data_IF_794053353474
#
_entry.id   IF_794053353474
#
_cell.length_a   1.000
_cell.length_b   1.000
_cell.length_c   1.000
_cell.angle_alpha   90.00
_cell.angle_beta   90.00
_cell.angle_gamma   90.00
#
_symmetry.space_group_name_H-M   'P 1'
#
loop_
_entity.id
_entity.type
_entity.pdbx_description
1 polymer ?
#
# COMPACT_ATOMS: atom_id res chain seq x y z
N UNK A 1 -14.89 21.92 16.30
CA UNK A 1 -13.91 21.91 15.34
C UNK A 1 -13.89 20.82 14.23
N UNK A 2 -14.43 20.60 13.22
CA UNK A 2 -14.10 19.64 12.29
C UNK A 2 -12.98 19.55 11.80
N UNK A 3 -12.29 17.71 12.16
CA UNK A 3 -10.93 17.59 11.97
C UNK A 3 -11.23 17.16 10.60
N UNK A 4 -9.37 17.79 10.05
CA UNK A 4 -9.41 17.36 8.62
C UNK A 4 -9.53 16.17 8.00
N UNK A 5 -9.74 15.22 8.99
CA UNK A 5 -9.78 13.98 8.72
C UNK A 5 -11.38 13.59 8.49
N UNK A 6 -12.50 14.27 9.37
CA UNK A 6 -13.37 14.31 8.48
C UNK A 6 -14.09 14.84 7.60
N UNK A 7 -13.09 15.66 7.36
CA UNK A 7 -13.22 16.48 5.80
C UNK A 7 -13.18 15.58 4.82
N UNK A 8 -12.02 14.69 4.88
CA UNK A 8 -11.50 14.08 3.69
C UNK A 8 -13.45 13.00 3.02
N UNK A 9 -13.44 12.50 4.95
CA UNK A 9 -14.31 10.91 4.70
C UNK A 9 -15.34 11.56 3.71
N UNK A 10 -15.64 13.08 4.29
CA UNK A 10 -17.05 13.63 3.72
C UNK A 10 -17.14 13.67 2.19
N UNK A 11 -15.70 14.07 1.68
CA UNK A 11 -15.37 14.23 0.64
C UNK A 11 -15.76 13.12 -0.53
N UNK A 12 -15.22 12.18 0.15
CA UNK A 12 -15.12 10.60 -0.53
C UNK A 12 -16.90 10.04 -0.35
N UNK A 13 -17.15 10.33 0.66
CA UNK A 13 -18.83 10.28 0.61
C UNK A 13 -19.60 10.73 -0.77
N UNK A 14 -19.06 12.34 -0.52
CA UNK A 14 -20.01 12.58 -2.07
C UNK A 14 -19.75 12.13 -2.95
N UNK A 15 -18.78 11.84 -3.84
CA UNK A 15 -18.57 10.87 -4.53
C UNK A 15 -18.63 9.48 -4.61
N UNK A 16 -19.04 8.74 -3.86
CA UNK A 16 -19.52 8.01 -3.29
C UNK A 16 -18.18 6.86 -3.50
N UNK A 17 -17.31 7.29 -3.32
CA UNK A 17 -15.74 6.68 -3.08
C UNK A 17 -15.55 6.07 -1.48
N UNK A 18 -15.68 6.04 -0.67
CA UNK A 18 -15.63 5.25 0.71
C UNK A 18 -14.60 4.17 0.58
N UNK A 19 -14.46 3.71 -0.94
CA UNK A 19 -13.27 2.37 -0.65
C UNK A 19 -12.09 3.19 -1.51
N UNK A 20 -12.16 4.06 -2.12
CA UNK A 20 -11.14 4.69 -2.51
C UNK A 20 -9.92 5.89 -1.88
N UNK A 21 -8.91 6.02 -2.45
CA UNK A 21 -7.57 6.70 -1.42
C UNK A 21 -8.36 8.40 -1.60
N UNK A 22 -8.18 9.57 -0.99
CA UNK A 22 -8.98 10.80 -1.43
C UNK A 22 -7.94 11.19 -2.63
N UNK A 23 -6.14 10.65 -3.11
CA UNK A 23 -5.86 10.97 -4.21
C UNK A 23 -6.49 10.70 -5.42
N UNK A 24 -7.82 9.39 -5.39
CA UNK A 24 -8.36 8.79 -6.33
C UNK A 24 -9.25 10.53 -6.71
N UNK A 25 -10.27 10.69 -5.96
CA UNK A 25 -11.10 11.57 -5.82
C UNK A 25 -10.40 12.90 -6.21
N UNK A 26 -9.38 13.79 -6.07
CA UNK A 26 -8.75 14.56 -6.35
C UNK A 26 -8.18 14.42 -7.91
N UNK A 27 -7.82 13.33 -8.35
CA UNK A 27 -7.80 13.12 -9.71
C UNK A 27 -8.50 13.17 -10.40
N UNK A 28 -9.95 12.66 -10.17
CA UNK A 28 -11.46 13.07 -10.75
C UNK A 28 -11.29 14.25 -10.90
N UNK A 29 -11.58 15.07 -9.52
CA UNK A 29 -11.47 16.60 -9.69
C UNK A 29 -10.62 17.39 -10.76
N UNK A 30 -9.66 16.83 -10.82
CA UNK A 30 -8.46 18.01 -11.81
C UNK A 30 -8.45 17.44 -12.77
N UNK A 31 -8.38 15.89 -13.40
CA UNK A 31 -8.50 15.58 -14.12
C UNK A 31 -9.07 14.55 -14.68
N UNK A 32 -10.45 14.64 -14.49
CA UNK A 32 -11.99 13.60 -15.06
C UNK A 32 -11.11 12.42 -15.17
N UNK A 33 -10.18 11.71 -14.22
CA UNK A 33 -10.41 10.22 -14.33
C UNK A 33 -10.98 9.44 -13.38
N UNK A 34 -11.08 8.57 -14.13
CA UNK A 34 -12.47 7.51 -13.25
C UNK A 34 -11.60 7.29 -12.01
N UNK A 35 -12.32 7.03 -10.56
CA UNK A 35 -12.18 7.02 -9.29
C UNK A 35 -12.02 5.53 -9.02
N UNK A 36 -11.20 5.11 -9.08
CA UNK A 36 -10.79 3.78 -8.46
C UNK A 36 -10.62 3.58 -6.83
N UNK A 37 -10.76 2.07 -6.78
CA UNK A 37 -11.13 1.56 -5.08
C UNK A 37 -9.11 1.08 -5.04
N UNK A 38 -9.37 1.16 -3.65
CA UNK A 38 -7.66 0.53 -2.79
C UNK A 38 -7.90 -1.00 -3.28
N UNK A 39 -8.66 -2.16 -3.37
CA UNK A 39 -8.71 -3.00 -4.32
C UNK A 39 -8.19 -3.06 -5.43
N UNK A 40 -8.68 -2.09 -6.50
CA UNK A 40 -8.38 -2.25 -7.74
C UNK A 40 -6.97 -1.62 -7.71
N UNK A 41 -6.36 -1.07 -7.39
CA UNK A 41 -4.76 -0.27 -6.71
C UNK A 41 -4.20 -1.40 -6.57
N UNK A 42 -4.52 -2.17 -5.26
CA UNK A 42 -3.77 -3.47 -4.90
C UNK A 42 -3.85 -4.84 -6.07
N UNK A 43 -4.80 -4.72 -6.42
CA UNK A 43 -4.58 -6.08 -7.80
C UNK A 43 -3.89 -5.71 -8.46
N UNK A 44 -3.80 -4.46 -9.29
CA UNK A 44 -2.65 -3.83 -9.90
C UNK A 44 -1.47 -3.89 -9.50
N UNK A 45 -1.08 -3.57 -8.38
CA UNK A 45 0.28 -3.82 -7.66
C UNK A 45 1.15 -5.25 -7.99
N UNK A 46 -0.14 -5.50 -7.36
CA UNK A 46 -0.03 -7.51 -7.48
C UNK A 46 0.74 -7.70 -8.79
N UNK A 47 -0.54 -7.25 -9.87
CA UNK A 47 0.01 -7.67 -10.85
C UNK A 47 1.18 -7.01 -11.40
N UNK A 48 2.08 -5.91 -11.10
CA UNK A 48 3.42 -5.51 -11.71
C UNK A 48 4.06 -6.24 -11.66
N UNK A 49 5.43 -5.96 -12.51
CA UNK A 49 6.58 -6.62 -13.22
C UNK A 49 7.27 -6.90 -11.73
N UNK A 50 7.23 -5.78 -10.93
CA UNK A 50 7.95 -5.79 -9.66
C UNK A 50 7.19 -7.19 -8.84
N UNK A 51 6.80 -7.39 -8.34
CA UNK A 51 5.66 -8.25 -7.48
C UNK A 51 5.95 -9.63 -8.36
N UNK A 52 5.87 -10.08 -9.61
CA UNK A 52 5.71 -11.24 -10.33
C UNK A 52 7.21 -11.67 -10.66
N UNK A 53 8.28 -10.86 -10.92
CA UNK A 53 9.42 -11.41 -10.65
C UNK A 53 10.63 -11.21 -9.53
N UNK A 54 9.55 -10.87 -8.38
CA UNK A 54 10.53 -11.29 -7.36
C UNK A 54 10.52 -12.90 -6.75
N UNK A 55 11.48 -13.52 -6.81
CA UNK A 55 12.10 -14.55 -6.75
C UNK A 55 12.09 -15.42 -5.35
N UNK A 56 12.60 -14.68 -4.33
CA UNK A 56 12.25 -14.75 -3.35
C UNK A 56 10.54 -14.99 -2.54
N UNK A 57 10.59 -16.56 -1.91
CA UNK A 57 9.04 -16.33 -1.78
C UNK A 57 8.20 -15.83 -0.77
N UNK A 58 8.99 -15.73 0.74
CA UNK A 58 9.07 -15.27 1.71
C UNK A 58 9.21 -13.67 1.55
N UNK A 59 9.61 -12.90 0.91
CA UNK A 59 9.83 -11.48 0.06
C UNK A 59 8.02 -11.14 -0.30
N UNK A 60 8.30 -11.85 -1.10
CA UNK A 60 6.98 -12.18 -1.87
C UNK A 60 5.21 -11.65 -0.86
N UNK A 61 5.81 -13.05 0.00
CA UNK A 61 4.46 -13.07 1.06
C UNK A 61 4.90 -11.91 1.94
N UNK A 62 5.44 -11.54 2.32
CA UNK A 62 5.50 -10.48 2.82
C UNK A 62 4.96 -8.90 2.13
N UNK A 63 5.00 -8.73 0.69
CA UNK A 63 4.77 -7.87 0.00
C UNK A 63 3.37 -8.03 -0.40
N UNK A 64 2.70 -8.92 -0.34
CA UNK A 64 1.36 -9.63 -0.61
C UNK A 64 0.66 -9.00 1.12
N UNK A 65 0.95 -9.31 2.12
CA UNK A 65 0.39 -9.26 3.35
C UNK A 65 0.20 -7.77 3.17
N UNK A 66 1.76 -7.23 2.97
CA UNK A 66 1.65 -5.62 3.23
C UNK A 66 -0.04 -4.76 2.20
N UNK A 67 -0.15 -5.56 0.92
CA UNK A 67 -1.25 -4.62 -0.22
C UNK A 67 -2.40 -5.29 0.61
N UNK A 68 -2.51 -6.23 1.60
CA UNK A 68 -3.62 -6.87 1.94
C UNK A 68 -4.27 -6.14 3.08
N UNK A 69 -3.14 -5.66 3.96
CA UNK A 69 -3.25 -4.35 5.27
C UNK A 69 -3.89 -2.93 4.32
N UNK A 70 -2.92 -2.67 3.04
CA UNK A 70 -3.51 -1.47 2.36
C UNK A 70 -5.10 -1.50 2.36
N UNK A 71 -5.39 -2.83 1.24
CA UNK A 71 -6.95 -2.52 1.21
C UNK A 71 -8.03 -2.81 1.91
N UNK A 72 -7.31 -2.93 3.49
CA UNK A 72 -8.42 -3.26 4.44
C UNK A 72 -8.41 -1.65 4.77
N UNK A 73 -7.17 -1.30 5.91
CA UNK A 73 -7.24 -0.23 6.50
C UNK A 73 -6.51 0.78 5.82
N UNK A 74 -6.27 1.15 4.53
CA UNK A 74 -5.78 2.03 3.59
C UNK A 74 -3.81 2.61 3.57
N UNK A 75 -4.25 3.82 3.28
CA UNK A 75 -2.88 4.49 3.45
C UNK A 75 -1.98 4.29 4.71
N UNK A 76 -2.53 4.43 5.69
CA UNK A 76 -1.49 4.37 6.89
C UNK A 76 -1.45 3.63 7.22
N UNK A 77 -1.66 2.71 6.42
CA UNK A 77 -0.40 1.32 6.62
C UNK A 77 1.25 1.40 5.71
N UNK A 78 1.04 1.89 4.74
CA UNK A 78 2.35 2.19 4.19
C UNK A 78 3.08 3.30 4.74
N UNK A 79 2.76 4.08 5.97
CA UNK A 79 3.91 5.26 6.25
C UNK A 79 5.15 4.17 6.69
N UNK A 80 6.30 4.74 6.09
CA UNK A 80 7.84 4.08 6.62
C UNK A 80 7.91 3.27 8.14
N UNK A 81 7.62 4.39 8.65
CA UNK A 81 7.77 3.97 10.39
C UNK A 81 7.01 2.83 10.82
N UNK A 82 5.79 2.38 10.52
CA UNK A 82 5.24 1.31 10.24
C UNK A 82 5.70 -0.40 9.44
N UNK A 83 6.95 -0.01 9.13
CA UNK A 83 7.68 -1.15 8.40
C UNK A 83 8.02 -2.56 9.72
N UNK A 84 8.47 -2.10 10.49
CA UNK A 84 8.85 -2.59 11.85
C UNK A 84 7.45 -3.51 12.03
N UNK A 85 6.39 -2.79 12.79
CA UNK A 85 5.71 -2.90 12.84
C UNK A 85 4.50 -4.22 11.71
N UNK A 86 4.74 -3.85 9.98
CA UNK A 86 4.12 -5.09 9.73
C UNK A 86 4.74 -6.57 9.22
N UNK A 87 6.16 -6.20 9.67
CA UNK A 87 7.10 -7.73 9.81
C UNK A 87 6.53 -8.49 11.15
N UNK A 88 6.59 -8.02 12.40
CA UNK A 88 6.23 -8.11 13.38
C UNK A 88 5.06 -8.51 13.17
N UNK A 89 3.70 -8.50 12.78
CA UNK A 89 2.08 -8.64 12.89
C UNK A 89 2.35 -9.95 11.41
N UNK A 90 2.79 -9.78 10.38
CA UNK A 90 3.44 -10.54 9.24
C UNK A 90 3.49 -12.20 10.02
N UNK A 91 3.75 -12.15 11.03
CA UNK A 91 4.50 -13.17 11.67
C UNK A 91 5.39 -14.16 10.82
N UNK A 92 5.67 -14.01 9.35
CA UNK A 92 6.68 -14.97 8.61
C UNK A 92 7.96 -14.99 9.08
N UNK A 93 8.83 -13.70 9.49
CA UNK A 93 10.18 -13.68 9.83
C UNK A 93 10.25 -12.80 11.20
N UNK A 94 11.62 -12.72 11.90
CA UNK A 94 12.28 -11.63 12.54
C UNK A 94 12.48 -10.54 11.20
N UNK A 95 12.82 -9.42 11.80
CA UNK A 95 13.08 -8.32 11.09
C UNK A 95 14.60 -8.37 10.12
N UNK A 96 15.40 -8.99 11.03
CA UNK A 96 16.50 -9.23 9.90
C UNK A 96 16.60 -10.28 9.10
N UNK A 97 15.81 -11.63 9.29
CA UNK A 97 15.70 -12.56 8.45
C UNK A 97 14.64 -12.28 7.47
N UNK A 98 13.87 -11.34 6.96
CA UNK A 98 12.98 -10.49 6.17
C UNK A 98 14.10 -9.74 5.40
N UNK A 99 15.17 -8.74 6.14
CA UNK A 99 16.06 -8.00 5.78
C UNK A 99 16.91 -9.19 4.43
N UNK A 100 16.92 -10.19 5.00
CA UNK A 100 18.41 -11.06 4.51
C UNK A 100 17.22 -11.31 2.72
N UNK A 101 16.43 -11.78 3.49
CA UNK A 101 15.40 -12.12 1.97
C UNK A 101 15.01 -10.96 0.74
N UNK A 102 15.18 -10.01 1.30
CA UNK A 102 15.64 -8.85 0.22
C UNK A 102 17.25 -8.26 -0.19
N UNK A 103 17.86 -9.23 0.60
CA UNK A 103 19.30 -8.83 0.15
C UNK A 103 20.11 -7.45 1.26
N UNK A 104 19.14 -7.42 2.26
CA UNK A 104 19.45 -6.11 3.21
C UNK A 104 18.59 -5.48 3.49
N UNK A 105 18.69 -4.83 4.61
CA UNK A 105 17.99 -3.87 5.15
C UNK A 105 17.89 -2.67 4.24
N UNK A 106 18.83 -1.88 3.61
CA UNK A 106 18.09 -1.66 2.61
C UNK A 106 17.49 -1.41 1.56
N UNK A 107 17.70 -2.45 0.76
CA UNK A 107 17.00 -2.93 -0.18
C UNK A 107 15.36 -3.77 0.42
N UNK A 108 15.36 -4.18 1.84
CA UNK A 108 13.68 -4.20 1.73
C UNK A 108 13.27 -2.78 2.13
N UNK A 109 13.84 -1.86 2.63
CA UNK A 109 13.06 -0.51 2.44
C UNK A 109 12.84 0.15 1.44
N UNK A 110 13.64 -0.27 0.17
CA UNK A 110 13.78 -0.19 -1.41
C UNK A 110 12.38 -0.57 -1.67
N UNK A 111 12.45 -2.07 -1.62
CA UNK A 111 11.19 -2.64 -2.17
C UNK A 111 9.96 -2.37 -1.28
N UNK A 112 10.03 -1.95 0.00
CA UNK A 112 8.77 -1.37 0.86
C UNK A 112 8.30 -0.28 -0.21
N UNK A 113 9.41 0.71 -0.42
CA UNK A 113 8.79 1.73 -1.19
C UNK A 113 8.55 2.05 -2.72
N UNK A 114 8.95 0.58 -3.58
CA UNK A 114 8.65 0.60 -4.78
C UNK A 114 7.58 0.11 -4.61
N UNK A 115 6.79 -1.22 -3.63
CA UNK A 115 5.47 -1.72 -2.94
C UNK A 115 4.52 -0.15 -3.66
N UNK A 116 4.65 0.60 -2.86
CA UNK A 116 3.87 1.89 -2.64
C UNK A 116 3.99 2.68 -3.77
N UNK A 117 5.03 2.98 -5.06
CA UNK A 117 5.13 3.31 -6.10
C UNK A 117 3.85 2.57 -7.33
N UNK A 118 4.16 1.44 -7.16
CA UNK A 118 2.97 0.19 -7.80
C UNK A 118 1.63 0.51 -7.33
N UNK A 119 1.11 0.64 -6.26
CA UNK A 119 -0.24 1.21 -5.76
C UNK A 119 -0.66 2.41 -5.85
N UNK A 120 0.34 3.18 -6.54
CA UNK A 120 0.00 4.37 -6.77
C UNK A 120 0.30 4.72 -8.15
N UNK A 121 0.58 3.98 -9.31
CA UNK A 121 1.09 4.31 -10.74
C UNK A 121 -0.26 4.67 -11.69
#
# INVERSE_FOLDING_TARGET
MLSFGQNIDNIKAIFKAKDSDIYDVLNHLVFSKDIITREQRAVAAESSEFIQQLQNAKAREFLLFVLDKYKKDGVVELEQKRLPSLVELSGLRTVSELANDFGGMAQLKESYLQLQREIYR
#
